data_IF_705629394862
#
_entry.id   IF_705629394862
#
_cell.length_a   1.000
_cell.length_b   1.000
_cell.length_c   1.000
_cell.angle_alpha   90.00
_cell.angle_beta   90.00
_cell.angle_gamma   90.00
#
_symmetry.space_group_name_H-M   'P 1'
#
loop_
_entity.id
_entity.type
_entity.pdbx_description
1 polymer ?
#
# COMPACT_ATOMS: atom_id res chain seq x y z
N UNK A 1 6.51 -34.64 16.12
CA UNK A 1 5.10 -34.07 15.28
C UNK A 1 4.07 -32.79 16.37
N UNK A 2 5.36 -31.59 16.16
CA UNK A 2 4.72 -30.62 16.67
C UNK A 2 3.69 -30.04 16.26
N UNK A 3 2.28 -29.95 17.02
CA UNK A 3 0.81 -29.33 16.89
C UNK A 3 1.02 -28.41 16.50
N UNK A 4 0.66 -27.34 15.23
CA UNK A 4 0.54 -26.06 14.84
C UNK A 4 -0.17 -25.35 16.38
N UNK A 5 0.17 -24.20 16.36
CA UNK A 5 -0.14 -23.19 17.84
C UNK A 5 -1.63 -23.00 17.11
N UNK A 6 -2.68 -22.62 17.92
CA UNK A 6 -4.10 -22.16 17.88
C UNK A 6 -3.55 -21.10 17.22
N UNK A 7 -4.57 -20.18 16.03
CA UNK A 7 -4.80 -18.91 15.44
C UNK A 7 -4.70 -18.70 16.06
N UNK A 8 -3.78 -16.69 16.10
CA UNK A 8 -3.70 -16.33 16.89
C UNK A 8 -5.08 -14.95 16.97
N UNK A 9 -5.55 -15.43 15.75
CA UNK A 9 -6.77 -14.25 15.65
C UNK A 9 -8.04 -14.52 15.89
N UNK A 10 -9.35 -14.04 16.34
CA UNK A 10 -10.06 -14.27 16.42
C UNK A 10 -11.10 -14.37 15.08
N UNK A 11 -11.57 -15.29 14.61
CA UNK A 11 -12.04 -14.97 12.51
C UNK A 11 -13.40 -14.08 13.03
N UNK A 12 -13.16 -12.64 12.99
CA UNK A 12 -14.10 -11.46 13.55
C UNK A 12 -15.32 -12.37 12.15
N UNK A 13 -16.41 -13.10 12.60
CA UNK A 13 -17.41 -13.14 11.77
C UNK A 13 -18.29 -12.01 10.84
N UNK A 14 -17.51 -11.72 9.72
CA UNK A 14 -18.09 -10.53 9.04
C UNK A 14 -19.43 -10.69 8.83
N UNK A 15 -20.10 -9.64 9.77
CA UNK A 15 -21.45 -9.14 10.15
C UNK A 15 -21.91 -9.33 8.69
N UNK A 16 -23.30 -9.90 8.43
CA UNK A 16 -23.46 -9.15 6.26
C UNK A 16 -24.39 -8.20 6.94
N UNK A 17 -23.19 -7.10 7.07
CA UNK A 17 -24.10 -5.76 7.12
C UNK A 17 -25.05 -5.58 5.97
N UNK A 18 -26.17 -4.90 6.84
CA UNK A 18 -27.17 -4.43 5.69
C UNK A 18 -27.17 -3.87 4.39
N UNK A 19 -27.80 -4.07 3.36
CA UNK A 19 -28.16 -3.76 2.48
C UNK A 19 -27.36 -2.03 2.14
N UNK A 20 -26.16 -1.67 2.28
CA UNK A 20 -25.86 -0.33 2.46
C UNK A 20 -26.48 0.42 1.38
N UNK A 21 -27.28 1.40 1.48
CA UNK A 21 -27.74 2.32 0.52
C UNK A 21 -26.76 3.10 0.14
N UNK A 22 -26.33 3.08 -1.08
CA UNK A 22 -25.93 4.52 -1.49
C UNK A 22 -26.02 5.75 -1.33
N UNK A 23 -25.66 6.86 -1.39
CA UNK A 23 -25.74 7.71 -0.56
C UNK A 23 -26.16 8.85 -1.98
N UNK A 24 -27.23 9.68 -2.32
CA UNK A 24 -27.78 9.98 -3.35
C UNK A 24 -27.11 10.82 -3.88
N UNK A 25 -25.78 11.16 -3.23
CA UNK A 25 -24.62 12.70 -3.35
C UNK A 25 -23.61 12.35 -2.55
N UNK A 26 -22.37 12.07 -3.27
CA UNK A 26 -21.11 12.65 -2.64
C UNK A 26 -20.12 13.50 -3.11
N UNK A 27 -19.45 13.91 -2.59
CA UNK A 27 -18.16 14.97 -3.10
C UNK A 27 -17.20 14.48 -3.89
N UNK A 28 -16.97 12.70 -3.93
CA UNK A 28 -15.98 12.16 -4.19
C UNK A 28 -16.22 10.32 -4.54
N UNK A 29 -16.38 10.41 -5.68
CA UNK A 29 -16.69 9.00 -5.78
C UNK A 29 -15.16 8.52 -6.55
N UNK A 30 -15.01 7.01 -6.00
CA UNK A 30 -13.84 6.09 -5.93
C UNK A 30 -14.22 5.49 -6.60
N UNK A 31 -13.99 4.95 -8.07
CA UNK A 31 -14.52 3.34 -8.53
C UNK A 31 -13.15 2.85 -8.47
N UNK A 32 -13.15 1.48 -7.64
CA UNK A 32 -12.15 0.46 -7.01
C UNK A 32 -11.32 0.69 -6.15
N UNK A 33 -11.95 -0.98 -5.49
CA UNK A 33 -11.36 -0.94 -4.03
C UNK A 33 -9.91 -1.80 -3.97
N UNK A 34 -9.18 -1.63 -5.21
CA UNK A 34 -7.88 -2.15 -4.76
C UNK A 34 -6.94 -1.06 -4.29
N UNK A 35 -5.47 -1.48 -4.17
CA UNK A 35 -4.56 -0.50 -3.60
C UNK A 35 -4.46 0.85 -3.84
N UNK A 36 -4.98 1.34 -4.89
CA UNK A 36 -4.55 3.01 -5.48
C UNK A 36 -6.03 3.37 -5.22
N UNK A 37 -7.31 2.79 -5.12
CA UNK A 37 -8.27 3.62 -4.25
C UNK A 37 -8.76 3.53 -3.14
N UNK A 38 -7.87 2.12 -2.38
CA UNK A 38 -8.12 2.57 -1.05
C UNK A 38 -7.24 3.43 -0.40
N UNK A 39 -5.85 3.39 -1.28
CA UNK A 39 -4.81 4.86 -0.65
C UNK A 39 -5.46 6.16 -0.81
N UNK A 40 -6.25 6.59 -1.93
CA UNK A 40 -6.72 7.78 -1.92
C UNK A 40 -7.68 7.89 -1.18
N UNK A 41 -8.51 7.25 -1.21
CA UNK A 41 -9.74 6.69 0.23
C UNK A 41 -9.18 7.60 1.38
N UNK A 42 -8.17 6.75 1.78
CA UNK A 42 -7.53 6.76 3.20
C UNK A 42 -6.70 8.10 3.19
N UNK A 43 -5.81 9.02 2.20
CA UNK A 43 -5.55 10.00 2.01
C UNK A 43 -6.23 11.42 2.24
N UNK A 44 -7.36 11.18 1.50
CA UNK A 44 -8.49 11.98 1.43
C UNK A 44 -9.25 12.55 3.25
N UNK A 45 -9.51 11.16 3.44
CA UNK A 45 -9.71 11.25 4.59
C UNK A 45 -9.56 11.83 5.87
N UNK A 46 -7.71 11.56 5.54
CA UNK A 46 -6.57 12.12 6.38
C UNK A 46 -6.59 13.73 6.49
N UNK A 47 -6.82 13.97 4.81
CA UNK A 47 -6.65 15.86 4.59
C UNK A 47 -8.03 16.25 5.11
N UNK A 48 -8.96 15.55 5.42
CA UNK A 48 -10.47 15.90 6.38
C UNK A 48 -11.71 16.19 5.25
N UNK A 49 -11.17 15.54 3.90
CA UNK A 49 -12.31 15.23 3.17
C UNK A 49 -13.41 14.01 4.06
N UNK A 50 -14.54 14.85 3.55
CA UNK A 50 -16.23 13.93 4.04
C UNK A 50 -16.63 13.88 2.67
N UNK A 51 -17.80 13.26 3.14
CA UNK A 51 -18.84 12.47 1.56
C UNK A 51 -17.92 11.89 0.36
N UNK A 52 -16.81 10.86 1.03
CA UNK A 52 -16.36 9.76 0.26
C UNK A 52 -16.92 8.76 -0.43
N UNK A 53 -17.11 8.31 -1.31
CA UNK A 53 -17.96 6.70 -1.51
C UNK A 53 -16.56 5.79 -2.49
N UNK A 54 -16.58 4.73 -1.71
CA UNK A 54 -15.92 4.06 -2.30
C UNK A 54 -16.13 2.60 -3.26
N UNK A 55 -16.47 2.54 -4.49
CA UNK A 55 -17.28 2.19 -5.20
C UNK A 55 -16.22 0.25 -5.77
N UNK A 56 -16.27 -0.70 -4.79
CA UNK A 56 -16.31 -1.83 -5.44
C UNK A 56 -17.08 -3.01 -5.97
N UNK A 57 -16.49 -3.56 -7.05
CA UNK A 57 -17.71 -4.73 -7.94
C UNK A 57 -17.72 -6.01 -7.30
N UNK A 58 -16.17 -6.34 -6.46
CA UNK A 58 -16.39 -7.35 -6.13
C UNK A 58 -15.92 -7.26 -4.29
N UNK A 59 -14.91 -7.63 -4.27
CA UNK A 59 -14.27 -7.92 -2.73
C UNK A 59 -12.80 -6.55 -2.50
N UNK A 60 -12.79 -5.92 -1.89
CA UNK A 60 -11.25 -5.22 -1.50
C UNK A 60 -10.19 -6.06 -1.93
N UNK A 61 -9.18 -5.25 -2.72
CA UNK A 61 -7.55 -5.70 -3.64
C UNK A 61 -8.14 -7.13 -4.14
N UNK A 62 -9.20 -7.85 -4.58
CA UNK A 62 -9.28 -9.08 -5.05
C UNK A 62 -8.47 -8.46 -6.65
N UNK A 63 -8.84 -7.65 -7.63
CA UNK A 63 -7.81 -7.21 -8.85
C UNK A 63 -6.66 -7.41 -8.80
N UNK A 64 -5.93 -6.72 -9.31
CA UNK A 64 -4.54 -6.49 -9.90
C UNK A 64 -3.55 -5.91 -8.34
N UNK A 65 -4.31 -5.70 -7.04
CA UNK A 65 -3.40 -5.60 -6.40
C UNK A 65 -3.35 -6.85 -5.48
N UNK A 66 -4.37 -7.84 -5.62
CA UNK A 66 -3.81 -9.11 -5.36
C UNK A 66 -2.81 -10.01 -5.96
N UNK A 67 -2.38 -9.79 -7.58
CA UNK A 67 -1.27 -9.99 -8.30
C UNK A 67 -0.35 -9.64 -8.14
N UNK A 68 0.10 -8.59 -7.43
CA UNK A 68 1.44 -7.76 -6.93
C UNK A 68 2.30 -8.37 -6.25
N UNK A 69 3.59 -8.51 -6.60
CA UNK A 69 4.74 -9.01 -5.56
C UNK A 69 5.04 -8.83 -4.49
N UNK A 70 4.50 -7.94 -4.50
CA UNK A 70 4.85 -6.70 -2.93
C UNK A 70 5.97 -6.46 -2.55
N UNK A 71 6.94 -6.22 -3.72
CA UNK A 71 7.90 -5.14 -3.45
C UNK A 71 8.09 -4.28 -3.38
N UNK A 72 9.07 -3.69 -2.30
CA UNK A 72 8.70 -2.16 -1.92
C UNK A 72 10.47 -1.70 -2.10
N UNK A 73 10.53 -0.88 -3.40
CA UNK A 73 12.05 -0.53 -2.62
C UNK A 73 11.95 1.19 -3.51
N UNK A 74 13.02 1.57 -2.82
CA UNK A 74 13.26 3.19 -2.57
C UNK A 74 13.83 3.41 -3.98
N UNK A 75 14.73 2.37 -4.54
CA UNK A 75 15.74 2.67 -5.62
C UNK A 75 14.99 2.26 -6.93
N UNK A 76 15.74 2.55 -8.42
CA UNK A 76 15.43 2.67 -9.39
C UNK A 76 14.46 3.21 -10.26
N UNK A 77 14.09 4.34 -9.92
CA UNK A 77 13.32 5.70 -10.80
C UNK A 77 14.35 6.75 -10.96
N UNK A 78 14.53 7.08 -12.09
CA UNK A 78 15.48 8.31 -12.44
C UNK A 78 14.77 9.33 -12.24
N UNK A 79 13.33 9.53 -11.74
CA UNK A 79 12.44 10.74 -11.09
C UNK A 79 12.55 10.69 -9.23
N UNK A 80 12.94 12.16 -8.72
CA UNK A 80 12.99 11.96 -7.75
C UNK A 80 11.93 12.50 -7.19
N UNK A 81 10.79 13.08 -7.51
CA UNK A 81 9.25 12.56 -7.18
C UNK A 81 8.81 11.33 -7.39
N UNK A 82 9.00 10.39 -8.35
CA UNK A 82 9.19 9.02 -8.04
C UNK A 82 10.02 8.01 -6.72
N UNK A 83 11.19 8.94 -6.45
CA UNK A 83 12.00 8.14 -5.43
C UNK A 83 11.24 8.75 -3.88
N UNK A 84 10.64 10.17 -3.80
CA UNK A 84 10.26 10.56 -2.67
C UNK A 84 8.69 9.44 -2.72
N UNK A 85 8.08 9.84 -3.41
CA UNK A 85 6.71 9.06 -3.26
C UNK A 85 6.91 7.24 -2.59
N UNK A 86 8.00 6.90 -2.69
CA UNK A 86 8.57 5.43 -3.05
C UNK A 86 8.59 5.39 -1.61
N UNK A 87 9.81 6.44 -0.87
CA UNK A 87 9.95 6.63 0.29
C UNK A 87 8.91 7.22 1.33
N UNK A 88 7.93 7.85 1.08
CA UNK A 88 6.64 8.01 1.69
C UNK A 88 5.61 6.80 1.67
N UNK A 89 5.66 6.08 1.04
CA UNK A 89 5.15 4.62 1.05
C UNK A 89 5.51 3.62 1.64
N UNK A 90 6.86 3.37 1.91
CA UNK A 90 7.94 2.70 2.96
C UNK A 90 7.82 2.94 4.40
N UNK A 91 7.73 4.15 4.54
CA UNK A 91 7.15 4.96 5.56
C UNK A 91 5.63 4.72 6.26
N UNK A 92 4.96 4.80 5.51
CA UNK A 92 3.30 4.48 5.58
C UNK A 92 3.61 3.17 6.18
N UNK A 93 3.78 2.38 5.29
CA UNK A 93 3.41 0.64 5.63
C UNK A 93 4.72 0.11 6.24
N UNK A 94 5.71 0.97 7.20
CA UNK A 94 6.21 0.86 7.58
C UNK A 94 5.72 0.96 9.50
N UNK A 95 5.48 2.22 9.37
CA UNK A 95 4.86 2.00 11.10
C UNK A 95 3.60 2.71 10.55
N UNK A 96 3.55 3.66 9.77
CA UNK A 96 2.14 4.57 10.11
C UNK A 96 1.01 3.77 10.49
N UNK A 97 0.59 2.82 9.19
CA UNK A 97 -0.49 2.07 9.28
C UNK A 97 -0.64 1.18 10.11
N UNK A 98 0.34 0.56 10.57
CA UNK A 98 0.53 -0.13 12.17
C UNK A 98 0.02 0.63 13.32
N UNK A 99 0.57 1.63 13.63
CA UNK A 99 0.18 2.76 14.73
C UNK A 99 -1.07 3.47 14.53
N UNK A 100 -1.85 3.43 13.21
CA UNK A 100 -3.10 4.13 13.21
C UNK A 100 -4.40 3.00 13.51
N UNK A 101 -3.88 1.93 12.78
CA UNK A 101 -4.82 0.55 12.44
C UNK A 101 -4.56 -0.17 13.65
N UNK A 102 -3.94 -0.68 14.32
CA UNK A 102 -3.36 -1.59 15.29
C UNK A 102 -3.21 -2.64 14.47
N UNK A 103 -3.06 -3.19 12.91
CA UNK A 103 -2.83 -3.68 12.48
C UNK A 103 -1.53 -4.38 11.86
N UNK A 104 -0.93 -5.26 11.92
CA UNK A 104 0.08 -5.71 10.78
C UNK A 104 0.06 -5.71 9.45
N UNK A 105 0.82 -4.36 9.03
CA UNK A 105 0.52 -4.45 7.23
C UNK A 105 1.46 -5.56 6.50
N UNK A 106 2.33 -6.35 7.56
CA UNK A 106 2.91 -7.39 6.65
C UNK A 106 4.53 -6.96 6.47
N UNK A 107 4.75 -5.53 6.36
CA UNK A 107 5.96 -5.31 5.71
C UNK A 107 6.87 -5.76 6.23
N UNK A 108 8.21 -6.17 5.75
CA UNK A 108 9.26 -6.55 6.11
C UNK A 108 10.96 -5.76 5.65
N UNK A 109 11.18 -5.20 6.71
CA UNK A 109 12.71 -4.40 5.92
C UNK A 109 13.57 -4.91 5.63
N UNK A 110 13.33 -6.28 4.58
CA UNK A 110 14.71 -7.35 4.79
C UNK A 110 16.11 -6.73 3.96
N UNK A 111 15.88 -4.98 3.48
CA UNK A 111 16.96 -4.62 2.81
C UNK A 111 16.80 -5.43 1.15
N UNK A 112 17.87 -4.61 0.29
CA UNK A 112 17.54 -4.67 -1.09
C UNK A 112 18.95 -4.57 -1.43
N UNK A 113 19.44 -5.61 -2.58
CA UNK A 113 20.72 -5.50 -3.24
C UNK A 113 20.51 -5.27 -4.66
N UNK A 114 21.56 -4.85 -5.22
CA UNK A 114 21.56 -4.26 -6.61
C UNK A 114 23.13 -4.79 -7.32
N UNK A 115 23.15 -5.44 -8.28
CA UNK A 115 24.22 -6.15 -9.25
C UNK A 115 24.19 -4.75 -10.29
N UNK A 116 25.75 -4.35 -10.20
CA UNK A 116 26.15 -3.52 -10.73
C UNK A 116 27.36 -4.20 -12.22
N UNK A 117 26.66 -4.61 -13.12
CA UNK A 117 27.30 -5.51 -13.84
C UNK A 117 27.90 -4.60 -15.09
N UNK A 118 27.97 -3.54 -15.16
CA UNK A 118 28.94 -2.93 -16.07
C UNK A 118 29.64 -1.50 -15.33
N UNK A 119 30.88 -1.20 -15.63
CA UNK A 119 31.49 0.12 -14.72
C UNK A 119 30.42 1.36 -14.60
N UNK A 120 30.22 1.73 -15.84
CA UNK A 120 29.46 3.13 -16.07
C UNK A 120 28.14 2.69 -15.00
N UNK A 121 27.35 1.79 -14.60
CA UNK A 121 26.38 1.56 -13.71
C UNK A 121 27.03 1.80 -12.01
N UNK A 122 28.05 1.66 -11.75
CA UNK A 122 28.67 1.01 -10.60
C UNK A 122 29.00 3.04 -10.48
N UNK A 123 29.50 4.24 -11.52
CA UNK A 123 29.60 5.67 -11.33
C UNK A 123 28.61 6.54 -11.29
N UNK A 124 27.14 5.59 -11.81
CA UNK A 124 26.03 6.35 -11.60
C UNK A 124 25.34 6.56 -10.58
N UNK A 125 26.00 5.50 -9.64
CA UNK A 125 25.01 5.13 -8.23
C UNK A 125 25.87 5.62 -7.15
N UNK A 126 27.11 5.19 -7.16
CA UNK A 126 28.44 6.52 -6.51
C UNK A 126 28.28 7.68 -6.69
N UNK A 127 28.39 7.98 -7.37
CA UNK A 127 27.95 9.44 -7.97
C UNK A 127 27.03 10.54 -8.27
N UNK A 128 25.75 10.33 -8.22
CA UNK A 128 24.24 10.31 -8.46
C UNK A 128 24.39 12.35 -9.31
N UNK A 129 25.25 12.69 -9.14
CA UNK A 129 25.40 14.20 -9.55
C UNK A 129 26.25 14.49 -10.79
N UNK A 130 26.84 13.45 -11.45
CA UNK A 130 27.70 13.21 -12.71
C UNK A 130 26.96 13.26 -13.75
N UNK A 131 25.84 13.97 -13.50
CA UNK A 131 25.09 14.13 -15.33
C UNK A 131 25.07 15.73 -14.81
#
# INVERSE_FOLDING_TARGET
MRAAPPHLFPRRRLATAAPKTLPQQARVVIVGGGIIGSSIAYHLAHAGWRDIVLLERDRLTSGTTWHAAGLMVTFGSLSETSTELRKYSKELYGSVLEEETGQPTGFKPCGFIELATHPDRVDSRVNPQRE
#
